data_IF_845274749101
#
_entry.id   IF_845274749101
#
_cell.length_a   1.000
_cell.length_b   1.000
_cell.length_c   1.000
_cell.angle_alpha   90.00
_cell.angle_beta   90.00
_cell.angle_gamma   90.00
#
_symmetry.space_group_name_H-M   'P 1'
#
loop_
_entity.id
_entity.type
_entity.pdbx_description
1 polymer ?
#
# COMPACT_ATOMS: atom_id res chain seq x y z
N UNK A 1 -24.55 -43.17 15.58
CA UNK A 1 -24.35 -42.60 15.38
C UNK A 1 -23.44 -41.87 15.15
N UNK A 2 -23.79 -41.46 14.71
CA UNK A 2 -22.98 -40.73 14.39
C UNK A 2 -22.90 -39.73 13.97
N UNK A 3 -22.44 -39.97 13.83
CA UNK A 3 -21.79 -38.77 13.61
C UNK A 3 -21.25 -37.89 12.70
N UNK A 4 -21.45 -37.65 12.66
CA UNK A 4 -21.19 -36.75 12.11
C UNK A 4 -20.58 -35.97 11.83
N UNK A 5 -20.03 -36.06 11.99
CA UNK A 5 -19.83 -35.21 11.65
C UNK A 5 -19.40 -33.95 11.34
N UNK A 6 -19.17 -34.25 11.31
CA UNK A 6 -18.09 -33.26 11.54
C UNK A 6 -17.75 -32.82 10.43
N UNK A 7 -17.51 -32.47 10.26
CA UNK A 7 -17.57 -31.67 9.53
C UNK A 7 -17.74 -30.74 9.46
N UNK A 8 -17.00 -30.75 9.53
CA UNK A 8 -17.19 -29.38 8.74
C UNK A 8 -16.43 -28.47 8.28
N UNK A 9 -16.03 -28.50 8.58
CA UNK A 9 -15.42 -27.41 8.38
C UNK A 9 -14.88 -27.63 7.75
N UNK A 10 -14.70 -27.44 7.74
CA UNK A 10 -14.09 -26.31 6.87
C UNK A 10 -14.46 -25.62 6.49
N UNK A 11 -14.08 -25.27 6.24
CA UNK A 11 -13.94 -24.69 5.82
C UNK A 11 -13.45 -23.41 5.40
N UNK A 12 -13.41 -23.54 5.69
CA UNK A 12 -13.61 -22.42 5.30
C UNK A 12 -12.54 -21.54 4.95
N UNK A 13 -12.32 -21.14 5.31
CA UNK A 13 -11.57 -20.75 4.94
C UNK A 13 -11.05 -19.69 4.46
N UNK A 14 -10.61 -20.01 3.72
CA UNK A 14 -10.63 -19.89 2.92
C UNK A 14 -10.83 -18.22 2.42
N UNK A 15 -11.18 -17.69 2.55
CA UNK A 15 -11.33 -16.81 2.05
C UNK A 15 -10.64 -16.38 1.68
N UNK A 16 -10.20 -15.51 2.53
CA UNK A 16 -9.63 -14.88 2.38
C UNK A 16 -8.69 -13.89 1.70
N UNK A 17 -8.42 -14.59 0.76
CA UNK A 17 -7.03 -14.21 0.56
C UNK A 17 -7.21 -13.12 -0.83
N UNK A 18 -8.91 -12.54 -0.74
CA UNK A 18 -8.88 -12.33 -1.97
C UNK A 18 -8.25 -10.53 -1.82
N UNK A 19 -8.10 -9.83 -0.76
CA UNK A 19 -7.64 -8.90 -0.27
C UNK A 19 -6.23 -8.88 -0.67
N UNK A 20 -5.77 -8.85 -1.46
CA UNK A 20 -4.34 -8.36 -1.70
C UNK A 20 -3.41 -7.04 -1.30
N UNK A 21 -3.72 -6.81 -0.09
CA UNK A 21 -2.68 -5.94 0.28
C UNK A 21 -1.07 -5.55 0.05
N UNK A 22 -0.78 -4.95 -0.62
CA UNK A 22 0.58 -4.85 -0.28
C UNK A 22 1.28 -3.78 -0.13
N UNK A 23 2.32 -4.47 0.95
CA UNK A 23 3.32 -2.88 1.67
C UNK A 23 4.51 -3.05 1.20
N UNK A 24 5.11 -1.86 0.97
CA UNK A 24 6.59 -1.56 0.69
C UNK A 24 7.23 -0.26 1.39
N UNK A 25 8.26 -0.68 1.82
CA UNK A 25 8.94 0.20 3.09
C UNK A 25 10.01 1.16 1.71
N UNK A 26 9.89 2.13 1.89
CA UNK A 26 10.43 3.22 1.04
C UNK A 26 11.68 3.70 2.19
N UNK A 27 12.87 4.13 2.11
CA UNK A 27 13.50 5.38 2.99
C UNK A 27 13.83 6.60 2.24
N UNK A 28 13.54 7.47 2.44
CA UNK A 28 13.12 8.59 1.72
C UNK A 28 13.46 9.80 2.41
N UNK A 29 14.75 10.30 2.28
CA UNK A 29 15.99 10.75 2.76
C UNK A 29 16.21 9.60 3.92
N UNK A 30 16.11 10.40 5.33
CA UNK A 30 16.37 9.54 6.49
C UNK A 30 15.18 9.11 7.13
N UNK A 31 13.95 9.31 6.49
CA UNK A 31 12.49 8.76 6.78
C UNK A 31 11.90 7.37 6.31
N UNK A 32 11.50 6.85 7.39
CA UNK A 32 11.12 5.51 6.40
C UNK A 32 9.20 5.78 6.13
N UNK A 33 8.75 5.58 4.94
CA UNK A 33 7.36 5.75 4.58
C UNK A 33 7.10 4.18 4.06
N UNK A 34 6.16 4.15 4.66
CA UNK A 34 5.05 2.45 3.91
C UNK A 34 4.26 2.95 3.05
N UNK A 35 3.89 2.05 2.03
CA UNK A 35 2.99 2.76 0.75
C UNK A 35 2.35 1.61 0.91
N UNK A 36 1.37 1.30 1.43
CA UNK A 36 0.50 -0.19 1.61
C UNK A 36 -0.67 0.11 0.13
N UNK A 37 -0.70 -0.48 -0.58
CA UNK A 37 -1.28 -0.11 -1.60
C UNK A 37 -3.19 -1.40 -1.70
N UNK A 38 -4.13 -0.73 -1.45
CA UNK A 38 -5.09 -1.18 -1.07
C UNK A 38 -5.56 -2.42 -1.85
N UNK A 39 -5.75 -1.82 -3.18
CA UNK A 39 -6.50 -2.09 -4.22
C UNK A 39 -6.21 -1.12 -5.25
N UNK A 40 -7.05 -1.48 -6.46
CA UNK A 40 -6.65 -0.54 -7.83
C UNK A 40 -6.50 0.98 -8.01
N UNK A 41 -7.19 1.55 -6.54
CA UNK A 41 -7.98 2.74 -7.01
C UNK A 41 -6.89 3.14 -5.74
N UNK A 42 -6.72 2.73 -4.40
CA UNK A 42 -6.31 3.26 -3.43
C UNK A 42 -5.07 2.59 -2.46
N UNK A 43 -4.20 3.43 -1.86
CA UNK A 43 -3.37 3.18 -1.06
C UNK A 43 -2.78 3.84 0.24
N UNK A 44 -2.77 3.56 1.10
CA UNK A 44 -2.50 4.38 2.19
C UNK A 44 -0.50 4.80 2.39
N UNK A 45 -0.52 5.93 2.56
CA UNK A 45 1.13 5.77 2.88
C UNK A 45 1.26 6.58 4.23
N UNK A 46 1.86 5.77 5.18
CA UNK A 46 2.57 6.23 6.45
C UNK A 46 3.87 7.08 6.59
N UNK A 47 3.63 8.11 6.95
CA UNK A 47 4.95 9.35 6.83
C UNK A 47 5.29 9.96 8.65
N UNK A 48 5.76 9.74 9.04
CA UNK A 48 5.73 10.46 10.51
C UNK A 48 4.80 10.42 11.32
N UNK A 49 4.20 9.42 11.18
CA UNK A 49 3.51 8.60 12.01
C UNK A 49 2.12 9.29 11.14
N UNK A 50 1.72 9.82 10.21
CA UNK A 50 0.76 10.06 9.81
C UNK A 50 0.39 9.09 8.69
N UNK A 51 -1.00 8.81 8.36
CA UNK A 51 -1.60 7.87 7.47
C UNK A 51 -2.10 9.07 6.35
N UNK A 52 -1.97 8.92 5.39
CA UNK A 52 -2.12 9.50 4.25
C UNK A 52 -3.08 8.93 3.40
N UNK A 53 -4.08 8.86 3.07
CA UNK A 53 -5.31 7.59 1.65
C UNK A 53 -4.84 8.75 0.78
N UNK A 54 -4.53 7.85 -0.51
CA UNK A 54 -3.76 8.39 -1.88
C UNK A 54 -4.98 7.70 -2.68
N UNK A 55 -5.27 8.07 -3.65
CA UNK A 55 -6.19 7.44 -4.98
C UNK A 55 -5.07 7.79 -5.87
N UNK A 56 -5.14 6.48 -6.76
CA UNK A 56 -4.13 5.77 -7.81
C UNK A 56 -4.28 6.73 -8.86
N UNK A 57 -3.46 7.23 -9.80
CA UNK A 57 -3.92 8.38 -10.70
C UNK A 57 -3.11 7.38 -11.76
N UNK A 58 -3.46 7.47 -13.26
CA UNK A 58 -2.93 6.76 -14.06
C UNK A 58 -1.51 8.09 -14.59
N UNK A 59 -0.60 7.13 -14.91
CA UNK A 59 0.87 7.73 -15.27
C UNK A 59 1.08 6.82 -16.18
N UNK A 60 1.85 7.90 -17.52
CA UNK A 60 2.75 7.48 -18.35
C UNK A 60 3.55 5.76 -18.19
N UNK A 61 4.11 6.43 -16.53
CA UNK A 61 5.60 5.11 -16.16
C UNK A 61 5.18 5.03 -14.79
N UNK A 62 5.43 4.08 -13.92
CA UNK A 62 5.68 4.07 -12.60
C UNK A 62 4.29 4.50 -12.12
N UNK A 63 3.81 4.17 -11.37
CA UNK A 63 2.53 4.18 -10.12
C UNK A 63 2.68 5.19 -9.17
N UNK A 64 1.44 6.10 -9.31
CA UNK A 64 1.52 7.76 -9.07
C UNK A 64 0.11 7.61 -8.09
N UNK A 65 0.52 7.86 -7.24
CA UNK A 65 -0.90 7.99 -5.73
C UNK A 65 -0.88 9.26 -5.43
N UNK A 66 -2.08 10.26 -5.17
CA UNK A 66 -1.97 11.33 -4.68
C UNK A 66 -3.40 11.80 -4.11
N UNK A 67 -3.30 12.64 -3.14
CA UNK A 67 -4.84 13.43 -2.44
C UNK A 67 -4.18 14.81 -2.79
N UNK A 68 -5.14 15.40 -1.90
CA UNK A 68 -4.69 17.28 -1.81
C UNK A 68 -3.53 17.41 -1.43
N UNK A 69 -2.70 16.87 -0.54
CA UNK A 69 -1.35 17.42 -0.04
C UNK A 69 0.06 16.74 -0.23
N UNK A 70 -0.58 15.26 -1.08
CA UNK A 70 0.53 14.45 -0.92
C UNK A 70 0.64 13.64 -2.67
N UNK A 71 1.64 13.38 -2.96
CA UNK A 71 2.46 12.88 -4.60
C UNK A 71 3.05 12.04 -4.08
N UNK A 72 3.22 10.48 -4.08
CA UNK A 72 3.70 9.40 -4.21
C UNK A 72 3.82 9.10 -5.93
N UNK A 73 5.43 8.57 -6.57
CA UNK A 73 5.18 8.41 -7.29
C UNK A 73 6.39 7.35 -7.84
N UNK A 74 6.45 6.09 -7.09
CA UNK A 74 7.20 5.24 -7.81
C UNK A 74 7.49 4.74 -9.06
N UNK A 75 8.98 4.23 -9.29
CA UNK A 75 9.34 3.88 -10.30
C UNK A 75 10.28 2.59 -10.22
N UNK A 76 9.76 1.45 -10.18
CA UNK A 76 11.09 0.37 -9.97
C UNK A 76 11.14 0.74 -7.97
N UNK A 77 12.63 0.39 -8.13
CA UNK A 77 13.06 1.30 -6.68
C UNK A 77 13.37 2.27 -6.47
N UNK A 78 12.59 3.11 -6.66
CA UNK A 78 12.91 4.59 -6.51
C UNK A 78 11.43 5.14 -6.62
N UNK A 79 11.46 6.29 -5.50
CA UNK A 79 10.29 7.23 -5.80
C UNK A 79 10.23 8.51 -5.11
N UNK A 80 9.57 9.01 -5.63
CA UNK A 80 9.87 10.73 -5.53
C UNK A 80 8.25 10.89 -4.45
N UNK A 81 8.74 11.33 -3.21
CA UNK A 81 7.19 11.75 -2.57
C UNK A 81 7.68 12.96 -2.20
N UNK A 82 6.10 14.05 -2.07
CA UNK A 82 5.94 15.50 -2.09
C UNK A 82 5.30 15.58 -0.57
N UNK A 83 5.30 15.91 0.15
CA UNK A 83 4.20 16.11 1.32
C UNK A 83 4.48 17.67 1.84
N UNK A 84 2.80 18.28 1.80
CA UNK A 84 2.68 19.30 1.87
C UNK A 84 3.90 20.42 1.17
N UNK A 85 4.06 20.22 0.22
CA UNK A 85 5.01 20.98 -0.50
C UNK A 85 6.38 20.29 -0.34
N UNK A 86 6.91 19.92 0.18
CA UNK A 86 8.28 19.37 0.39
C UNK A 86 8.48 17.67 -0.40
N UNK A 87 9.34 17.99 -0.98
CA UNK A 87 9.46 16.63 -1.65
C UNK A 87 10.95 15.94 -1.02
N UNK A 88 10.69 15.03 -1.56
CA UNK A 88 11.50 13.42 -0.51
C UNK A 88 12.33 12.71 -1.77
N UNK A 89 13.16 12.17 -1.95
CA UNK A 89 13.65 11.17 -2.84
C UNK A 89 13.66 9.67 -1.75
N UNK A 90 13.25 8.66 -2.41
CA UNK A 90 13.07 7.48 -1.83
C UNK A 90 13.38 6.27 -2.66
N UNK A 91 13.76 5.13 -1.96
CA UNK A 91 14.86 4.01 -2.50
C UNK A 91 14.21 2.94 -1.87
N UNK A 92 13.90 1.62 -2.18
CA UNK A 92 13.36 0.43 -1.26
C UNK A 92 14.77 0.16 -1.53
N UNK A 93 15.04 -0.83 -0.15
CA UNK A 93 16.60 -1.09 -0.16
C UNK A 93 17.03 -2.14 -0.09
#
# INVERSE_FOLDING_TARGET
MKVHLVIVASLLSLTACSDQQISTAYLCNKNTVILNVINNKNAELTFNNDIYLLNHEESASGNKYINENVLFWGKGNNAMLIVAGKKYQCTTN
#
